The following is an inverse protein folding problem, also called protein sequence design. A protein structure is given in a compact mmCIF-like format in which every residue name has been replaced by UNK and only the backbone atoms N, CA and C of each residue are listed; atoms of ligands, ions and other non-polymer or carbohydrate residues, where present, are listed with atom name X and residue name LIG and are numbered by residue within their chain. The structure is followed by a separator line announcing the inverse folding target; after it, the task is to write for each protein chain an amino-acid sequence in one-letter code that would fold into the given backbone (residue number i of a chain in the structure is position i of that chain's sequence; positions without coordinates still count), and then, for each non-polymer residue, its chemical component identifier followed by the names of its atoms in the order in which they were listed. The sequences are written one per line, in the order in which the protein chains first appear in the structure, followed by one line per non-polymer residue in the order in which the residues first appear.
data_IF_903513326149
#
_entry.id   IF_903513326149
#
_cell.length_a   1.000
_cell.length_b   1.000
_cell.length_c   1.000
_cell.angle_alpha   90.00
_cell.angle_beta   90.00
_cell.angle_gamma   90.00
#
_symmetry.space_group_name_H-M   'P 1'
#
loop_
_entity.id
_entity.type
_entity.pdbx_description
1 polymer ?
#
# COMPACT_ATOMS: atom_id res chain seq x y z
N UNK A 1 57.81 -46.74 -57.77
CA UNK A 1 58.05 -46.36 -56.25
C UNK A 1 57.49 -45.52 -56.26
N UNK A 2 56.50 -45.41 -55.39
CA UNK A 2 55.62 -44.24 -55.18
C UNK A 2 55.75 -44.11 -53.69
N UNK A 3 56.19 -42.21 -53.17
CA UNK A 3 56.07 -42.52 -52.15
C UNK A 3 54.81 -41.81 -51.64
N UNK A 4 53.84 -42.03 -50.88
CA UNK A 4 52.85 -41.17 -50.11
C UNK A 4 52.85 -40.44 -49.06
N UNK A 5 52.81 -39.18 -48.94
CA UNK A 5 52.93 -38.45 -48.02
C UNK A 5 52.15 -38.19 -47.04
N UNK A 6 51.60 -38.73 -46.05
CA UNK A 6 50.21 -38.80 -45.22
C UNK A 6 50.54 -36.99 -44.46
N UNK A 7 49.67 -36.44 -44.69
CA UNK A 7 49.47 -35.08 -44.24
C UNK A 7 48.13 -35.04 -42.73
N UNK A 8 48.78 -35.21 -41.84
CA UNK A 8 48.04 -35.31 -40.49
C UNK A 8 47.55 -33.97 -40.30
N UNK A 9 46.37 -33.68 -40.18
CA UNK A 9 45.43 -32.37 -39.73
C UNK A 9 45.39 -32.77 -38.32
N UNK A 10 45.80 -31.65 -37.93
CA UNK A 10 45.91 -31.62 -36.26
C UNK A 10 44.34 -30.07 -35.90
N UNK A 11 43.33 -30.59 -35.86
CA UNK A 11 42.17 -30.38 -35.32
C UNK A 11 42.24 -29.11 -33.73
N UNK A 12 42.40 -28.33 -33.80
CA UNK A 12 42.81 -27.14 -32.17
C UNK A 12 41.06 -26.97 -31.69
N UNK A 13 40.53 -27.75 -30.85
CA UNK A 13 38.87 -27.67 -30.47
C UNK A 13 39.70 -26.20 -29.65
N UNK A 14 38.82 -25.12 -29.87
CA UNK A 14 38.92 -24.12 -28.79
C UNK A 14 37.91 -24.17 -28.10
N UNK A 15 38.40 -24.78 -26.51
CA UNK A 15 36.60 -24.40 -25.83
C UNK A 15 36.72 -23.66 -25.62
N UNK A 16 35.75 -22.41 -25.79
CA UNK A 16 35.38 -21.32 -25.48
C UNK A 16 34.46 -21.56 -24.00
N UNK A 17 35.20 -20.84 -23.30
CA UNK A 17 35.37 -21.03 -21.47
C UNK A 17 33.66 -19.97 -21.62
N UNK A 18 32.49 -20.19 -21.31
CA UNK A 18 31.89 -19.62 -21.09
C UNK A 18 31.60 -19.13 -19.98
N UNK A 19 32.22 -18.18 -19.23
CA UNK A 19 32.11 -17.32 -18.02
C UNK A 19 30.75 -17.23 -17.68
N UNK A 20 30.00 -17.77 -16.79
CA UNK A 20 28.24 -17.34 -16.32
C UNK A 20 28.29 -16.09 -16.20
N UNK A 21 27.54 -14.78 -17.36
CA UNK A 21 27.88 -13.62 -16.57
C UNK A 21 27.21 -13.69 -15.48
N UNK A 22 27.86 -12.64 -13.96
CA UNK A 22 27.52 -12.24 -12.81
C UNK A 22 26.46 -11.99 -13.29
N UNK A 23 25.21 -12.21 -12.51
CA UNK A 23 23.77 -11.10 -12.48
C UNK A 23 24.66 -9.92 -12.01
N UNK A 24 24.81 -8.68 -12.80
CA UNK A 24 24.40 -7.69 -12.29
C UNK A 24 23.77 -7.29 -11.09
N UNK A 25 25.01 -6.89 -10.22
CA UNK A 25 24.31 -6.70 -9.26
C UNK A 25 22.69 -5.55 -9.34
N UNK A 26 21.58 -5.54 -9.31
CA UNK A 26 20.82 -4.52 -9.56
C UNK A 26 20.78 -3.29 -8.95
N UNK A 27 20.66 -1.97 -9.62
CA UNK A 27 20.85 -0.54 -8.81
C UNK A 27 20.12 -0.61 -8.03
N UNK A 28 20.41 0.36 -6.85
CA UNK A 28 19.29 0.87 -5.98
C UNK A 28 18.06 1.35 -6.11
N UNK A 29 16.91 1.28 -6.21
CA UNK A 29 15.83 2.26 -6.28
C UNK A 29 16.52 3.78 -5.64
N UNK A 30 16.17 4.56 -6.27
CA UNK A 30 16.25 5.96 -6.07
C UNK A 30 15.28 6.33 -4.46
N UNK A 31 14.69 7.27 -3.80
CA UNK A 31 14.27 7.49 -2.72
C UNK A 31 12.41 8.08 -3.63
N UNK A 32 12.36 7.93 -4.39
CA UNK A 32 11.78 8.23 -5.95
C UNK A 32 11.06 7.08 -6.40
N UNK A 33 11.53 6.04 -6.09
CA UNK A 33 11.61 4.94 -6.53
C UNK A 33 11.72 4.56 -7.85
N UNK A 34 12.70 5.11 -8.25
CA UNK A 34 13.66 5.04 -9.88
C UNK A 34 13.32 4.07 -10.02
N UNK A 35 13.40 3.69 -11.75
CA UNK A 35 13.61 2.08 -11.84
C UNK A 35 12.51 1.17 -11.62
N UNK A 36 11.75 1.41 -10.74
CA UNK A 36 10.40 0.75 -10.14
C UNK A 36 9.20 0.72 -11.09
N UNK A 37 8.73 -0.11 -11.62
CA UNK A 37 7.49 0.07 -12.77
C UNK A 37 6.14 0.00 -12.25
N UNK A 38 5.53 1.43 -12.34
CA UNK A 38 3.87 1.40 -12.53
C UNK A 38 3.23 0.42 -13.14
N UNK A 39 1.95 0.35 -12.89
CA UNK A 39 1.33 -0.26 -14.30
C UNK A 39 0.09 0.77 -15.09
N UNK A 40 0.62 1.86 -14.77
CA UNK A 40 -0.06 3.23 -15.35
C UNK A 40 0.87 4.38 -15.48
N UNK A 41 1.09 5.51 -16.21
CA UNK A 41 1.58 6.80 -16.45
C UNK A 41 1.75 7.27 -15.20
N UNK A 42 2.59 7.87 -14.56
CA UNK A 42 3.07 8.67 -13.28
C UNK A 42 2.71 10.26 -13.46
N UNK A 43 1.92 11.02 -12.80
CA UNK A 43 2.27 12.36 -12.69
C UNK A 43 2.54 12.57 -11.24
N UNK A 44 3.17 14.33 -11.21
CA UNK A 44 3.31 14.26 -10.12
C UNK A 44 2.75 16.09 -10.23
N UNK A 45 1.96 16.53 -8.54
CA UNK A 45 2.19 17.17 -8.64
C UNK A 45 2.43 18.26 -7.33
N UNK A 46 3.06 19.25 -7.74
CA UNK A 46 3.81 20.09 -6.87
C UNK A 46 3.34 21.00 -5.67
N UNK A 47 3.66 20.58 -4.35
CA UNK A 47 2.70 20.68 -3.51
C UNK A 47 3.69 21.60 -2.37
N UNK A 48 2.92 22.13 -1.18
CA UNK A 48 3.75 22.89 -0.16
C UNK A 48 3.37 22.19 1.38
N UNK A 49 4.03 21.19 2.31
CA UNK A 49 3.71 20.48 2.54
C UNK A 49 4.49 21.32 4.38
N UNK A 50 3.43 21.91 4.87
CA UNK A 50 4.46 22.07 6.47
C UNK A 50 5.55 23.43 5.80
N UNK A 51 5.41 24.19 4.92
CA UNK A 51 6.73 25.01 4.27
C UNK A 51 7.44 24.26 3.56
N UNK A 52 7.79 22.95 3.42
CA UNK A 52 8.52 22.19 2.55
C UNK A 52 8.11 22.05 1.33
N UNK A 53 8.73 22.40 -0.39
CA UNK A 53 8.36 22.24 -1.57
C UNK A 53 7.96 20.26 -1.39
N UNK A 54 7.21 20.22 -1.86
CA UNK A 54 6.87 18.39 -2.45
C UNK A 54 6.61 18.11 -3.22
N UNK A 55 6.58 17.08 -3.71
CA UNK A 55 5.90 16.35 -5.08
C UNK A 55 4.77 15.39 -4.92
N UNK A 56 3.61 15.04 -5.25
CA UNK A 56 2.59 14.43 -4.99
C UNK A 56 2.50 13.19 -6.28
N UNK A 57 3.08 11.95 -6.23
CA UNK A 57 2.59 11.28 -7.62
C UNK A 57 2.12 10.49 -7.48
N UNK A 58 1.19 10.36 -8.77
CA UNK A 58 0.00 10.02 -9.08
C UNK A 58 -0.68 9.12 -10.01
N UNK A 59 -1.49 8.21 -10.69
CA UNK A 59 -1.84 7.58 -11.53
C UNK A 59 -3.50 8.30 -11.65
N UNK A 60 -3.45 8.29 -12.70
CA UNK A 60 -5.34 8.90 -13.30
C UNK A 60 -5.54 8.40 -14.51
N UNK A 61 -6.11 7.53 -14.43
CA UNK A 61 -7.25 6.20 -15.21
C UNK A 61 -8.28 6.81 -15.96
N UNK A 62 -8.29 7.36 -16.83
CA UNK A 62 -9.88 7.22 -17.63
C UNK A 62 -10.10 5.83 -18.06
N UNK A 63 -11.65 5.60 -17.76
CA UNK A 63 -12.06 4.83 -18.81
C UNK A 63 -12.36 4.66 -19.78
N UNK A 64 -12.58 3.95 -20.98
CA UNK A 64 -13.07 3.97 -22.05
C UNK A 64 -14.50 4.37 -22.05
N UNK A 65 -15.21 3.73 -21.29
CA UNK A 65 -17.00 4.51 -21.36
C UNK A 65 -17.11 5.07 -20.07
N UNK A 66 -17.06 6.22 -20.00
CA UNK A 66 -17.58 6.60 -18.75
C UNK A 66 -18.75 6.80 -18.19
N UNK A 67 -18.75 6.35 -16.71
CA UNK A 67 -20.06 6.75 -16.14
C UNK A 67 -20.13 8.05 -15.30
N UNK A 68 -19.50 8.59 -15.35
CA UNK A 68 -19.51 10.04 -14.67
C UNK A 68 -18.97 10.19 -13.15
N UNK A 69 -18.28 9.27 -12.71
CA UNK A 69 -17.79 8.61 -11.51
C UNK A 69 -16.72 8.66 -11.56
N UNK A 70 -15.80 8.94 -10.47
CA UNK A 70 -14.31 8.93 -9.91
C UNK A 70 -14.07 8.34 -9.02
N UNK A 71 -13.07 7.23 -8.71
CA UNK A 71 -12.75 6.24 -7.24
C UNK A 71 -11.52 6.53 -7.14
N UNK A 72 -11.28 7.10 -6.21
CA UNK A 72 -9.52 7.43 -5.47
C UNK A 72 -9.44 5.92 -4.45
N UNK A 73 -8.18 5.67 -5.28
CA UNK A 73 -7.63 4.53 -4.70
C UNK A 73 -6.45 4.83 -3.44
N UNK A 74 -7.00 4.96 -2.58
CA UNK A 74 -5.74 4.91 -1.28
C UNK A 74 -4.84 3.55 -0.23
N UNK A 75 -3.83 3.88 -0.67
CA UNK A 75 -2.50 2.61 -1.15
C UNK A 75 -2.74 2.32 1.21
N UNK A 76 -1.95 1.49 1.49
CA UNK A 76 -1.54 1.07 2.86
C UNK A 76 -0.41 1.74 3.06
N UNK A 77 0.04 1.20 4.41
CA UNK A 77 1.58 2.15 4.48
C UNK A 77 2.95 0.54 3.91
N UNK A 78 2.50 -0.12 3.78
CA UNK A 78 4.07 -1.32 3.50
C UNK A 78 4.37 -1.42 1.64
N UNK A 79 3.41 -1.26 0.98
CA UNK A 79 3.07 -1.48 -0.76
C UNK A 79 2.83 0.28 -1.40
N UNK A 80 3.57 0.15 -2.74
CA UNK A 80 3.50 1.32 -3.26
C UNK A 80 2.20 0.89 -3.91
N UNK A 81 1.66 2.26 -4.09
CA UNK A 81 0.22 2.03 -5.01
C UNK A 81 0.29 1.69 -6.40
N UNK A 82 1.02 0.48 -7.19
CA UNK A 82 0.97 -0.24 -7.62
C UNK A 82 0.64 -1.57 -7.72
N UNK A 83 0.16 -1.53 -6.64
CA UNK A 83 -0.34 -2.91 -6.32
C UNK A 83 -2.06 -2.93 -6.43
N UNK A 84 -2.59 -1.57 -6.49
CA UNK A 84 -3.68 -0.98 -6.76
C UNK A 84 -4.07 -2.11 -8.73
N UNK A 85 -2.88 -2.59 -9.13
CA UNK A 85 -3.31 -2.44 -10.58
C UNK A 85 -4.35 -3.42 -11.17
N UNK A 86 -4.74 -4.19 -10.51
CA UNK A 86 -6.07 -5.37 -10.88
C UNK A 86 -6.91 -4.27 -10.27
N UNK A 87 -7.33 -3.95 -9.37
CA UNK A 87 -8.61 -3.22 -8.73
C UNK A 87 -8.63 -1.82 -9.79
N UNK A 88 -7.81 -0.72 -10.51
CA UNK A 88 -8.09 -0.17 -11.36
C UNK A 88 -8.34 -0.53 -12.60
N UNK A 89 -7.71 -1.86 -13.17
CA UNK A 89 -8.29 -2.67 -13.88
C UNK A 89 -10.12 -2.48 -13.88
N UNK A 90 -10.92 -3.34 -13.11
CA UNK A 90 -11.78 -3.63 -12.81
C UNK A 90 -12.58 -1.91 -12.81
N UNK A 91 -12.43 -1.45 -12.41
CA UNK A 91 -13.30 0.07 -11.95
C UNK A 91 -12.78 0.87 -13.47
N UNK A 92 -11.83 0.85 -14.22
CA UNK A 92 -11.72 1.82 -15.04
C UNK A 92 -12.64 0.63 -16.51
N UNK A 93 -12.83 -0.54 -16.41
CA UNK A 93 -13.65 -1.56 -17.20
C UNK A 93 -14.73 -1.30 -16.96
N UNK A 94 -15.23 -0.98 -15.69
CA UNK A 94 -16.90 -0.49 -15.54
C UNK A 94 -17.15 0.84 -15.34
N UNK A 95 -16.50 1.55 -15.97
CA UNK A 95 -16.58 3.24 -16.00
C UNK A 95 -16.15 4.10 -15.70
N UNK A 96 -15.70 3.81 -14.43
CA UNK A 96 -14.73 4.69 -13.16
C UNK A 96 -13.55 5.44 -13.77
N UNK A 97 -13.73 6.74 -14.05
CA UNK A 97 -12.28 7.41 -13.93
C UNK A 97 -11.41 6.74 -12.35
N UNK A 98 -9.80 6.70 -12.52
CA UNK A 98 -9.43 5.68 -11.09
C UNK A 98 -8.66 6.45 -10.77
N UNK A 99 -8.27 7.32 -9.72
CA UNK A 99 -7.22 8.07 -9.35
C UNK A 99 -6.55 7.57 -7.81
N UNK A 100 -5.35 7.18 -8.09
CA UNK A 100 -4.74 6.32 -7.29
C UNK A 100 -2.95 7.35 -7.00
N UNK A 101 -3.03 8.08 -5.95
CA UNK A 101 -2.34 8.92 -4.93
C UNK A 101 -0.96 7.96 -4.38
N UNK A 102 0.30 8.08 -4.78
CA UNK A 102 1.71 7.41 -3.77
C UNK A 102 1.16 9.10 -2.30
N UNK A 103 0.69 8.60 -1.11
CA UNK A 103 0.78 9.47 -0.26
C UNK A 103 2.19 10.50 -0.24
N UNK A 104 1.91 10.95 0.24
CA UNK A 104 3.33 12.57 0.28
C UNK A 104 4.17 11.08 1.60
N UNK A 105 5.56 10.84 1.71
CA UNK A 105 5.96 9.59 2.25
C UNK A 105 5.84 8.62 1.70
N UNK A 106 5.30 8.28 0.78
CA UNK A 106 5.49 6.88 0.18
C UNK A 106 5.50 6.74 -1.14
N UNK A 107 6.03 5.63 -1.84
CA UNK A 107 5.68 5.58 -3.17
C UNK A 107 7.00 6.04 -3.88
N UNK A 108 6.20 6.50 -5.39
CA UNK A 108 7.23 8.09 -6.02
C UNK A 108 7.27 9.33 -5.53
N UNK A 109 6.03 9.67 -4.04
CA UNK A 109 6.01 10.67 -3.67
C UNK A 109 7.43 10.97 -3.37
N UNK A 110 7.39 12.49 -2.40
CA UNK A 110 8.61 12.97 -1.82
C UNK A 110 8.63 12.41 -0.37
N UNK A 111 9.65 12.30 -0.17
CA UNK A 111 9.69 11.77 1.88
C UNK A 111 10.26 13.44 2.51
N UNK A 112 9.14 13.53 2.95
CA UNK A 112 9.52 14.90 3.55
C UNK A 112 10.15 14.53 5.03
N UNK A 113 10.91 15.71 5.66
CA UNK A 113 11.98 15.85 6.29
C UNK A 113 10.95 15.55 7.88
N UNK A 114 9.88 16.68 7.91
CA UNK A 114 9.00 16.80 8.78
C UNK A 114 8.29 15.45 9.35
N UNK A 115 7.43 15.49 10.31
CA UNK A 115 6.50 14.55 10.66
C UNK A 115 4.97 14.15 9.95
N UNK A 116 4.50 13.01 9.55
CA UNK A 116 3.38 12.60 8.85
C UNK A 116 2.17 12.49 9.38
N UNK A 117 1.15 13.42 9.08
CA UNK A 117 -0.12 13.28 10.09
C UNK A 117 -1.43 13.10 9.06
N UNK A 118 -1.78 12.36 9.27
CA UNK A 118 -3.79 11.84 8.39
C UNK A 118 -3.99 13.10 8.41
N UNK A 119 -3.96 14.31 8.56
CA UNK A 119 -5.02 15.63 8.27
C UNK A 119 -3.98 16.56 7.61
N UNK A 120 -2.66 16.34 7.26
CA UNK A 120 -2.20 17.06 5.87
C UNK A 120 -2.33 15.56 4.75
N UNK A 121 -2.30 14.77 5.24
CA UNK A 121 -2.47 13.64 3.72
C UNK A 121 -3.83 13.98 3.56
N UNK A 122 -4.88 14.44 4.36
CA UNK A 122 -6.59 14.19 3.63
C UNK A 122 -6.47 15.72 2.77
N UNK A 123 -5.38 16.56 3.16
CA UNK A 123 -5.52 18.24 2.98
C UNK A 123 -4.97 17.77 1.26
N UNK A 124 -3.40 17.33 0.98
CA UNK A 124 -2.87 16.90 0.29
C UNK A 124 -4.09 16.18 -1.47
N UNK A 125 -4.24 15.30 -0.61
CA UNK A 125 -5.22 14.22 -1.40
C UNK A 125 -6.53 15.15 -1.64
N UNK A 126 -7.40 16.00 -1.24
CA UNK A 126 -8.00 17.10 -1.21
C UNK A 126 -7.73 18.51 -2.62
N UNK A 127 -6.00 18.75 -2.50
CA UNK A 127 -5.68 19.20 -3.21
C UNK A 127 -5.17 18.75 -4.71
N UNK A 128 -4.83 17.35 -4.57
CA UNK A 128 -5.15 16.47 -6.08
C UNK A 128 -6.32 16.57 -6.57
N UNK A 129 -7.64 16.17 -5.94
CA UNK A 129 -8.62 16.53 -6.58
C UNK A 129 -9.04 17.63 -6.97
N UNK A 130 -8.38 18.72 -7.02
CA UNK A 130 -8.83 20.48 -7.13
C UNK A 130 -8.15 20.46 -8.11
N UNK A 131 -6.90 20.13 -7.93
CA UNK A 131 -6.38 20.02 -9.59
C UNK A 131 -6.85 18.98 -10.59
N UNK A 132 -7.70 18.33 -10.60
CA UNK A 132 -8.04 17.15 -11.25
C UNK A 132 -9.31 17.84 -11.92
N UNK A 133 -9.83 18.79 -11.00
CA UNK A 133 -11.07 19.26 -11.31
C UNK A 133 -12.13 18.27 -10.59
N UNK A 134 -12.32 17.18 -9.96
CA UNK A 134 -13.06 16.86 -9.28
C UNK A 134 -13.49 16.63 -8.02
N UNK A 135 -14.37 17.25 -8.44
CA UNK A 135 -15.63 17.99 -7.12
C UNK A 135 -15.72 17.37 -5.61
N UNK A 136 -16.27 15.39 -6.50
CA UNK A 136 -16.94 14.77 -5.54
C UNK A 136 -16.23 13.10 -5.82
N UNK A 137 -16.03 12.25 -5.13
CA UNK A 137 -15.31 11.27 -5.74
C UNK A 137 -16.50 9.91 -4.10
N UNK A 138 -16.23 8.67 -4.99
CA UNK A 138 -15.69 7.63 -3.92
C UNK A 138 -14.06 7.22 -3.85
N UNK A 139 -14.52 6.46 -2.43
CA UNK A 139 -13.08 6.44 -2.02
C UNK A 139 -13.07 5.16 -1.18
N UNK A 140 -12.09 4.22 -1.89
CA UNK A 140 -11.39 3.09 -1.67
C UNK A 140 -10.10 2.51 -1.01
N UNK A 141 -10.10 2.41 0.24
CA UNK A 141 -8.67 2.71 1.05
C UNK A 141 -8.39 1.58 1.81
N UNK A 142 -7.24 0.98 1.28
CA UNK A 142 -6.56 -0.41 2.28
C UNK A 142 -5.76 0.06 3.66
N UNK A 143 -6.02 -0.40 4.61
CA UNK A 143 -5.04 -0.83 5.67
C UNK A 143 -5.11 0.43 6.13
N UNK A 144 -3.87 1.34 6.28
CA UNK A 144 -3.18 2.83 6.83
C UNK A 144 -3.94 3.81 5.66
N UNK A 145 -4.25 3.26 4.25
CA UNK A 145 -5.48 4.23 3.49
C UNK A 145 -6.68 4.40 4.54
N UNK A 146 -6.76 3.04 4.89
CA UNK A 146 -8.18 3.05 5.31
C UNK A 146 -8.52 4.18 6.60
N UNK A 147 -7.58 4.59 7.98
CA UNK A 147 -7.44 5.55 8.44
C UNK A 147 -7.60 7.22 7.84
N UNK A 148 -6.84 7.00 7.07
CA UNK A 148 -6.87 8.39 5.68
C UNK A 148 -8.03 8.51 5.15
N UNK A 149 -8.90 7.13 4.88
CA UNK A 149 -10.30 7.33 4.03
C UNK A 149 -11.40 8.02 5.45
N UNK A 150 -11.31 7.41 6.33
CA UNK A 150 -12.19 8.13 7.90
C UNK A 150 -11.42 9.48 8.13
N UNK A 151 -10.42 10.21 8.31
CA UNK A 151 -10.32 11.07 8.37
C UNK A 151 -10.13 12.17 7.10
N UNK A 152 -10.22 11.46 5.90
CA UNK A 152 -11.01 12.34 4.73
C UNK A 152 -12.41 12.69 4.89
N UNK A 153 -13.33 11.92 5.05
CA UNK A 153 -14.38 11.60 5.42
C UNK A 153 -15.15 12.77 6.28
N UNK A 154 -14.26 12.34 7.40
CA UNK A 154 -14.85 13.73 8.70
C UNK A 154 -14.25 14.74 8.46
N UNK A 155 -13.09 15.28 7.58
CA UNK A 155 -12.74 16.82 7.06
C UNK A 155 -13.69 17.43 6.33
N UNK A 156 -13.83 16.54 5.10
CA UNK A 156 -14.86 16.92 4.05
C UNK A 156 -15.42 16.09 3.48
N UNK A 157 -17.25 15.95 4.22
CA UNK A 157 -17.89 15.14 3.77
C UNK A 157 -17.93 15.68 2.36
N UNK A 158 -18.88 16.55 2.70
CA UNK A 158 -19.07 16.91 0.75
C UNK A 158 -18.44 16.60 -0.22
N UNK A 159 -17.02 16.19 0.48
CA UNK A 159 -16.35 15.53 -1.27
C UNK A 159 -16.51 14.15 -1.34
N UNK A 160 -16.89 13.44 -1.03
CA UNK A 160 -17.18 12.04 -0.87
C UNK A 160 -18.76 11.23 -0.62
N UNK A 161 -18.54 10.33 -1.98
CA UNK A 161 -19.76 9.64 -2.06
C UNK A 161 -20.22 8.65 -1.43
N UNK A 162 -19.33 7.57 -1.44
CA UNK A 162 -18.93 6.42 -0.93
C UNK A 162 -17.95 6.30 -0.17
N UNK A 163 -17.45 5.29 1.38
CA UNK A 163 -16.46 4.93 1.66
C UNK A 163 -15.85 3.22 1.43
N UNK A 164 -15.26 2.41 0.93
CA UNK A 164 -14.90 1.02 0.96
C UNK A 164 -13.80 1.45 1.88
N UNK A 165 -13.58 0.23 3.00
CA UNK A 165 -12.58 0.14 3.85
C UNK A 165 -12.16 -1.38 3.69
N UNK A 166 -11.04 -1.42 3.25
CA UNK A 166 -10.44 -2.55 2.59
C UNK A 166 -9.48 -2.84 3.45
N UNK A 167 -9.76 -4.09 4.14
CA UNK A 167 -8.73 -4.49 5.35
C UNK A 167 -7.70 -3.34 6.16
N UNK A 168 -9.04 -2.35 6.70
CA UNK A 168 -8.29 -1.45 7.28
C UNK A 168 -7.85 -1.64 8.68
N UNK A 169 -6.84 -0.99 8.83
CA UNK A 169 -5.98 -0.78 10.47
C UNK A 169 -6.59 0.38 11.19
N UNK A 170 -6.71 0.72 12.65
CA UNK A 170 -7.41 1.68 13.19
C UNK A 170 -8.25 1.10 13.62
N UNK A 171 -8.84 -0.05 13.95
CA UNK A 171 -10.23 -0.39 14.00
C UNK A 171 -10.26 -0.12 15.65
N UNK A 172 -8.90 -0.34 15.85
CA UNK A 172 -8.64 -0.47 17.81
C UNK A 172 -7.80 0.76 18.02
N UNK A 173 -7.75 0.89 19.20
CA UNK A 173 -6.63 2.08 19.18
C UNK A 173 -5.71 1.62 20.09
N UNK A 174 -4.60 1.58 19.53
CA UNK A 174 -3.43 0.60 19.82
C UNK A 174 -2.81 1.61 21.33
N UNK A 175 -3.30 2.64 21.75
CA UNK A 175 -2.52 3.22 23.09
C UNK A 175 -3.53 2.40 23.75
N UNK A 176 -4.12 1.99 23.93
CA UNK A 176 -4.55 0.87 25.14
C UNK A 176 -3.90 -0.35 25.59
N UNK A 177 -3.16 -0.78 24.39
CA UNK A 177 -2.60 -2.30 24.34
C UNK A 177 -1.24 -1.86 24.48
N UNK A 178 -0.54 -0.88 23.75
CA UNK A 178 1.00 -0.87 23.35
C UNK A 178 1.37 0.61 23.56
N UNK A 179 2.76 0.28 24.84
CA UNK A 179 3.36 1.39 25.07
C UNK A 179 3.70 2.08 24.35
N UNK A 180 3.94 3.88 24.11
CA UNK A 180 5.06 4.03 23.09
C UNK A 180 6.14 3.77 23.12
N UNK A 181 6.61 3.81 21.68
CA UNK A 181 7.69 3.05 21.48
C UNK A 181 8.44 4.66 20.82
N UNK A 182 9.85 4.22 21.39
CA UNK A 182 10.94 5.65 21.17
C UNK A 182 11.25 5.70 19.41
N UNK A 183 11.68 6.91 19.08
CA UNK A 183 11.48 6.67 17.49
C UNK A 183 12.57 6.61 17.40
N UNK A 184 13.68 6.60 17.54
CA UNK A 184 14.96 5.82 17.87
C UNK A 184 14.94 4.28 17.56
N UNK A 185 13.90 3.35 18.52
CA UNK A 185 13.86 2.16 18.60
C UNK A 185 13.09 1.62 17.47
N UNK A 186 11.60 2.35 16.79
CA UNK A 186 11.19 1.80 15.52
C UNK A 186 12.60 2.06 14.52
N UNK A 187 13.16 3.38 14.65
CA UNK A 187 14.08 3.18 13.32
C UNK A 187 14.95 1.96 13.37
N UNK A 188 15.50 1.95 14.90
CA UNK A 188 16.41 1.12 14.68
C UNK A 188 16.19 -0.88 14.38
N UNK A 189 15.10 -0.61 14.35
CA UNK A 189 14.36 -2.22 14.31
C UNK A 189 13.68 -2.17 12.85
N UNK A 190 13.18 -0.93 12.31
CA UNK A 190 13.08 -0.84 10.45
C UNK A 190 14.30 -1.01 9.87
N UNK A 191 15.40 -0.48 10.26
CA UNK A 191 16.86 -0.63 9.84
C UNK A 191 17.27 -2.24 9.80
N UNK A 192 17.17 -2.75 10.63
CA UNK A 192 17.47 -4.24 11.30
C UNK A 192 16.90 -5.17 10.47
N UNK A 193 15.55 -4.98 9.91
CA UNK A 193 14.64 -5.86 9.31
C UNK A 193 15.26 -6.03 8.27
N UNK A 194 15.45 -7.45 7.39
CA UNK A 194 15.68 -7.83 6.45
C UNK A 194 14.76 -8.46 5.39
N UNK A 195 14.83 -8.80 4.11
CA UNK A 195 14.26 -8.91 2.72
C UNK A 195 13.44 -10.67 3.66
N UNK A 196 14.09 -11.16 3.68
CA UNK A 196 13.60 -12.44 4.72
C UNK A 196 12.75 -12.15 5.68
N UNK A 197 13.25 -11.27 6.82
CA UNK A 197 12.77 -10.96 7.75
C UNK A 197 11.05 -10.85 7.15
N UNK A 198 11.32 -9.78 6.46
CA UNK A 198 9.65 -8.88 6.14
C UNK A 198 8.74 -10.06 5.17
N UNK A 199 9.35 -10.86 4.67
CA UNK A 199 8.84 -11.83 3.67
C UNK A 199 7.66 -12.64 4.98
N UNK A 200 8.93 -13.13 6.26
CA UNK A 200 7.97 -13.98 6.78
C UNK A 200 7.05 -12.97 7.69
N UNK A 201 7.57 -11.92 8.17
CA UNK A 201 6.28 -11.28 8.73
C UNK A 201 4.74 -10.60 7.74
N UNK A 202 4.73 -10.62 6.51
CA UNK A 202 3.80 -10.85 5.57
C UNK A 202 3.50 -12.29 5.55
N UNK A 203 4.23 -13.65 5.50
CA UNK A 203 3.00 -14.67 5.51
C UNK A 203 2.07 -14.58 7.18
N UNK A 204 2.99 -13.98 7.78
CA UNK A 204 2.63 -14.39 9.71
C UNK A 204 1.44 -13.74 9.68
N UNK A 205 2.21 -12.24 9.99
CA UNK A 205 0.96 -10.76 10.18
C UNK A 205 -0.03 -10.41 9.84
N UNK A 206 0.43 -10.57 8.23
CA UNK A 206 -0.90 -10.33 6.85
C UNK A 206 -1.56 -11.44 6.12
N UNK A 207 -1.71 -12.76 7.20
CA UNK A 207 -1.77 -14.21 6.63
C UNK A 207 -1.84 -14.29 5.19
N UNK A 208 -0.32 -13.56 4.78
CA UNK A 208 -0.99 -13.27 3.65
C UNK A 208 -0.48 -14.69 2.34
N UNK A 209 -1.37 -15.30 1.53
CA UNK A 209 -1.50 -16.51 0.83
C UNK A 209 -1.34 -16.25 -1.16
N UNK A 210 -0.80 -15.37 -1.55
CA UNK A 210 -0.09 -14.69 -2.66
C UNK A 210 0.95 -15.88 -2.71
N UNK A 211 1.38 -16.43 -4.10
CA UNK A 211 2.62 -16.66 -5.10
C UNK A 211 4.01 -15.96 -4.45
N UNK A 212 4.89 -16.05 -4.57
CA UNK A 212 6.30 -15.51 -4.40
C UNK A 212 6.63 -14.28 -5.02
N UNK A 213 6.75 -15.29 -6.26
CA UNK A 213 6.45 -13.94 -8.00
C UNK A 213 5.61 -12.75 -7.47
N UNK A 214 4.47 -13.03 -7.20
CA UNK A 214 3.26 -12.16 -6.84
C UNK A 214 4.06 -11.19 -5.80
N UNK A 215 4.72 -11.92 -4.14
CA UNK A 215 5.40 -10.86 -3.18
C UNK A 215 6.41 -10.35 -3.32
N UNK A 216 7.45 -10.48 -4.62
CA UNK A 216 8.92 -10.41 -4.03
C UNK A 216 8.67 -9.39 -4.93
N UNK A 217 7.62 -8.17 -5.91
CA UNK A 217 7.90 -7.09 -6.20
C UNK A 217 8.01 -5.45 -5.11
N UNK A 218 7.28 -6.38 -3.86
CA UNK A 218 6.67 -5.42 -2.73
C UNK A 218 8.37 -5.48 -1.92
N UNK A 219 8.54 -6.53 -2.01
CA UNK A 219 10.00 -6.96 -1.49
C UNK A 219 10.97 -6.06 -1.64
N UNK A 220 11.27 -6.11 -2.99
CA UNK A 220 12.28 -5.32 -4.09
C UNK A 220 11.68 -3.96 -3.46
N UNK A 221 10.76 -3.64 -3.89
CA UNK A 221 10.57 -1.93 -3.76
C UNK A 221 11.00 -1.43 -2.54
N UNK A 222 10.61 -2.41 -1.09
CA UNK A 222 11.27 -2.20 -0.06
C UNK A 222 12.59 -1.72 0.30
N UNK A 223 13.36 -2.66 0.09
CA UNK A 223 14.66 -3.44 0.44
C UNK A 223 15.68 -3.20 -0.73
N UNK A 224 15.67 -2.44 -1.96
CA UNK A 224 16.63 -2.45 -2.72
C UNK A 224 16.79 -1.06 -2.63
N UNK A 225 16.06 -0.02 -2.14
CA UNK A 225 16.38 1.27 -1.39
C UNK A 225 17.41 1.59 -0.51
N UNK A 226 17.91 0.20 -0.01
CA UNK A 226 18.66 0.37 1.38
C UNK A 226 20.03 0.58 0.65
N UNK A 227 20.62 0.05 -0.55
CA UNK A 227 21.58 0.59 -0.85
C UNK A 227 21.79 2.16 -1.39
N UNK A 228 21.14 3.15 -1.11
CA UNK A 228 20.70 4.24 -2.02
C UNK A 228 21.26 5.26 -0.91
N UNK A 229 22.05 6.55 -1.36
CA UNK A 229 22.20 6.84 -0.54
C UNK A 229 21.31 8.08 0.22
N UNK A 230 19.78 7.81 -0.06
CA UNK A 230 18.89 8.70 0.79
C UNK A 230 18.06 7.94 1.35
N UNK A 231 18.60 6.58 1.51
CA UNK A 231 17.97 5.80 2.53
C UNK A 231 17.96 6.33 3.86
N UNK A 232 18.76 6.54 4.73
CA UNK A 232 18.41 7.80 5.60
C UNK A 232 17.11 8.40 5.70
N UNK A 233 16.88 8.56 4.73
CA UNK A 233 15.59 10.00 4.41
C UNK A 233 14.33 9.15 4.51
N UNK A 234 13.90 7.97 3.53
CA UNK A 234 13.41 7.62 3.18
C UNK A 234 12.93 6.79 4.69
N UNK A 235 13.99 6.04 5.39
CA UNK A 235 13.57 5.40 6.83
C UNK A 235 13.00 6.55 7.56
N UNK A 236 13.41 7.73 7.73
CA UNK A 236 12.59 8.45 8.45
C UNK A 236 11.41 8.90 8.08
N UNK A 237 11.20 8.79 6.71
CA UNK A 237 9.48 9.30 6.40
C UNK A 237 8.77 8.20 6.51
N UNK A 238 8.99 6.58 6.14
CA UNK A 238 8.42 5.80 7.01
C UNK A 238 8.15 5.29 8.61
N UNK A 239 8.96 5.10 9.52
CA UNK A 239 8.73 5.61 10.74
C UNK A 239 7.96 6.71 11.07
N UNK A 240 8.21 7.13 10.41
CA UNK A 240 6.77 9.10 10.61
C UNK A 240 5.83 8.16 10.07
N UNK A 241 5.63 7.04 9.54
CA UNK A 241 4.27 6.70 9.10
C UNK A 241 3.59 5.98 10.58
N UNK A 242 4.30 5.20 11.45
CA UNK A 242 4.37 4.52 12.30
C UNK A 242 3.64 4.84 13.04
N UNK A 243 4.60 6.05 14.01
CA UNK A 243 4.01 7.13 14.54
C UNK A 243 2.62 7.91 14.49
N UNK A 244 2.67 8.47 12.94
CA UNK A 244 1.45 8.66 12.55
C UNK A 244 0.21 7.66 13.18
N UNK A 245 0.48 6.45 12.58
CA UNK A 245 -0.57 5.20 13.34
C UNK A 245 -1.03 5.09 14.65
N UNK A 246 0.01 5.50 15.49
CA UNK A 246 0.43 5.12 17.03
C UNK A 246 -0.48 6.80 17.58
N UNK A 247 -0.11 7.67 17.19
CA UNK A 247 -0.74 9.22 17.84
C UNK A 247 -1.96 9.73 17.17
N UNK A 248 -2.62 9.12 16.06
CA UNK A 248 -3.95 9.36 15.74
C UNK A 248 -4.77 8.62 15.15
N UNK A 249 -5.49 7.90 16.46
CA UNK A 249 -6.11 6.72 16.12
C UNK A 249 -7.55 7.40 15.62
N UNK A 250 -8.91 6.45 14.55
CA UNK A 250 -9.24 6.91 14.06
C UNK A 250 -10.60 5.97 14.86
N UNK A 251 -10.55 4.87 15.40
CA UNK A 251 -11.39 4.03 16.00
C UNK A 251 -12.97 4.89 16.49
N UNK A 252 -12.42 5.84 17.09
CA UNK A 252 -13.18 6.49 17.67
C UNK A 252 -14.03 7.40 16.77
N UNK A 253 -13.90 7.82 15.65
CA UNK A 253 -14.48 8.66 14.72
C UNK A 253 -15.48 7.68 13.28
N UNK A 254 -14.54 6.23 13.22
CA UNK A 254 -15.43 5.31 12.44
C UNK A 254 -17.08 5.50 12.79
N UNK A 255 -17.71 5.70 13.85
CA UNK A 255 -19.28 5.40 14.03
C UNK A 255 -19.80 6.83 13.67
N UNK A 256 -19.21 8.02 12.83
CA UNK A 256 -19.23 9.40 13.12
C UNK A 256 -19.55 9.67 11.64
N UNK A 257 -18.92 8.46 11.10
CA UNK A 257 -18.59 8.67 9.63
C UNK A 257 -20.83 8.46 8.78
N UNK A 258 -20.96 9.30 8.20
CA UNK A 258 -22.62 9.56 7.80
C UNK A 258 -22.54 9.05 6.09
N UNK A 259 -21.51 8.85 5.67
CA UNK A 259 -21.35 8.49 4.05
C UNK A 259 -21.76 6.99 4.13
N UNK A 260 -22.37 6.14 2.84
CA UNK A 260 -22.61 4.97 2.99
C UNK A 260 -20.93 4.21 3.07
N UNK A 261 -20.82 3.35 3.71
CA UNK A 261 -19.77 2.60 3.83
C UNK A 261 -19.89 1.22 4.06
N UNK A 262 -18.59 0.33 3.39
CA UNK A 262 -18.28 -0.67 3.51
C UNK A 262 -17.40 -1.35 3.67
N UNK A 263 -16.98 -2.32 4.80
CA UNK A 263 -15.97 -2.78 5.10
C UNK A 263 -15.69 -4.28 4.27
N UNK A 264 -14.62 -4.44 3.52
CA UNK A 264 -13.95 -5.76 3.17
C UNK A 264 -13.00 -6.86 3.87
N UNK A 265 -13.47 -7.23 4.66
CA UNK A 265 -12.59 -7.88 6.00
C UNK A 265 -11.78 -9.74 4.95
N UNK A 266 -10.78 -9.64 5.22
CA UNK A 266 -10.09 -11.06 5.41
C UNK A 266 -10.42 -11.57 6.77
N UNK A 267 -10.77 -12.85 6.86
CA UNK A 267 -11.13 -13.96 7.64
C UNK A 267 -9.64 -13.50 8.43
N UNK A 268 -8.89 -14.34 8.21
CA UNK A 268 -7.42 -14.25 8.58
C UNK A 268 -6.41 -13.32 8.64
N UNK A 269 -7.29 -11.55 8.72
CA UNK A 269 -6.21 -10.81 8.91
C UNK A 269 -6.17 -10.21 10.17
N UNK A 270 -5.53 -10.50 11.41
CA UNK A 270 -4.94 -10.40 12.74
C UNK A 270 -3.87 -8.64 12.85
N UNK A 271 -3.89 -8.38 11.57
CA UNK A 271 -2.45 -7.49 11.48
C UNK A 271 -3.35 -6.39 12.37
N UNK A 272 -2.31 -5.84 13.28
CA UNK A 272 -2.56 -4.67 14.72
C UNK A 272 -1.13 -4.05 14.75
N UNK A 273 -1.16 -2.90 14.25
CA UNK A 273 0.33 -2.18 14.61
C UNK A 273 0.73 -2.09 16.20
N UNK A 274 1.94 -2.51 16.09
CA UNK A 274 2.67 -2.85 17.43
C UNK A 274 2.36 -3.72 18.13
N UNK A 275 1.57 -5.01 17.62
CA UNK A 275 1.23 -6.01 18.71
C UNK A 275 2.46 -6.27 19.66
N UNK A 276 3.42 -6.53 18.93
CA UNK A 276 4.88 -6.92 19.19
C UNK A 276 5.07 -6.63 20.08
N UNK A 277 5.01 -5.82 20.13
CA UNK A 277 5.88 -4.89 21.67
C UNK A 277 4.59 -4.84 22.69
N UNK A 278 3.48 -5.15 22.91
CA UNK A 278 2.19 -5.14 23.86
C UNK A 278 2.64 -6.27 24.83
N UNK A 279 2.66 -5.74 25.65
CA UNK A 279 2.67 -6.76 27.25
C UNK A 279 1.57 -7.87 26.74
N UNK A 280 1.87 -9.28 27.04
CA UNK A 280 1.68 -10.80 26.30
C UNK A 280 0.50 -10.55 27.22
N UNK A 281 -0.05 -10.72 27.93
CA UNK A 281 -1.24 -10.60 28.20
C UNK A 281 -2.46 -9.76 26.99
N UNK A 282 -2.09 -9.09 27.03
CA UNK A 282 -2.81 -7.88 26.25
C UNK A 282 -2.71 -8.38 24.61
N UNK A 283 -1.53 -8.95 23.98
CA UNK A 283 -1.31 -9.27 23.02
C UNK A 283 -2.75 -10.51 21.98
N UNK A 284 -3.27 -11.46 23.12
CA UNK A 284 -4.46 -12.19 22.53
C UNK A 284 -5.88 -11.24 21.95
N UNK A 285 -5.83 -9.58 22.59
CA UNK A 285 -6.62 -8.77 22.93
C UNK A 285 -6.62 -7.65 21.37
N UNK A 286 -5.90 -8.67 20.81
CA UNK A 286 -5.44 -7.23 19.07
C UNK A 286 -5.93 -7.67 18.31
N UNK A 287 -6.10 -7.11 17.16
CA UNK A 287 -6.15 -7.49 15.94
C UNK A 287 -7.18 -9.01 15.32
N UNK A 288 -8.29 -8.77 16.15
CA UNK A 288 -10.04 -8.97 16.30
C UNK A 288 -10.50 -8.33 14.66
N UNK A 289 -10.01 -8.42 13.39
CA UNK A 289 -10.20 -7.13 12.82
C UNK A 289 -11.41 -7.35 12.33
N UNK A 290 -11.99 -8.87 11.79
CA UNK A 290 -13.20 -8.75 10.97
C UNK A 290 -14.76 -8.75 12.47
N UNK A 291 -14.05 -9.24 13.29
CA UNK A 291 -15.34 -8.71 14.45
C UNK A 291 -15.09 -7.43 14.40
N UNK A 292 -14.00 -6.96 14.64
CA UNK A 292 -14.03 -5.07 15.13
C UNK A 292 -14.73 -4.39 13.53
N UNK A 293 -14.38 -4.99 12.21
CA UNK A 293 -15.27 -4.46 11.49
C UNK A 293 -16.79 -4.68 11.63
N UNK A 294 -17.24 -5.32 11.86
CA UNK A 294 -18.52 -5.86 12.19
C UNK A 294 -19.20 -5.03 13.55
N UNK A 295 -18.64 -4.68 14.31
CA UNK A 295 -18.85 -4.62 15.42
C UNK A 295 -19.14 -2.52 15.03
N UNK A 296 -18.40 -2.20 14.55
CA UNK A 296 -17.94 -0.94 14.18
C UNK A 296 -18.99 -0.23 12.85
N UNK A 297 -18.75 -1.04 12.33
CA UNK A 297 -20.61 -1.01 11.04
C UNK A 297 -21.64 -0.78 11.30
N UNK A 298 -21.79 -2.11 12.55
CA UNK A 298 -23.14 -1.52 13.29
C UNK A 298 -23.60 -0.12 14.28
N UNK A 299 -22.71 0.60 14.58
CA UNK A 299 -22.65 1.71 15.14
C UNK A 299 -22.69 2.62 14.13
N UNK A 300 -22.37 2.31 12.63
CA UNK A 300 -22.73 3.18 11.57
C UNK A 300 -24.06 3.59 11.11
N UNK A 301 -24.23 4.98 10.69
CA UNK A 301 -25.33 5.64 10.35
C UNK A 301 -25.74 4.85 8.77
N UNK A 302 -24.97 4.08 7.97
CA UNK A 302 -25.33 3.67 6.65
C UNK A 302 -23.71 2.95 6.68
N UNK A 303 -22.96 2.04 7.47
CA UNK A 303 -22.13 0.91 7.58
C UNK A 303 -23.00 -0.38 7.55
N UNK A 304 -21.95 -1.47 7.04
CA UNK A 304 -21.63 -2.64 6.51
C UNK A 304 -20.29 -3.34 6.42
N UNK A 305 -20.13 -4.87 7.09
CA UNK A 305 -19.23 -5.15 6.79
C UNK A 305 -19.22 -6.66 5.99
N UNK A 306 -18.52 -7.12 5.10
CA UNK A 306 -18.54 -8.33 4.61
C UNK A 306 -16.55 -9.00 4.97
N UNK A 307 -16.99 -10.17 5.31
CA UNK A 307 -15.80 -10.97 5.74
C UNK A 307 -15.89 -12.08 4.51
N UNK A 308 -14.10 -12.36 3.92
CA UNK A 308 -13.67 -12.86 2.72
C UNK A 308 -13.59 -13.90 3.36
N UNK A 309 -13.89 -15.54 3.00
CA UNK A 309 -13.33 -16.60 4.09
C UNK A 309 -11.87 -16.84 3.53
N UNK A 310 -10.70 -17.52 4.23
CA UNK A 310 -9.61 -17.69 3.74
C UNK A 310 -8.55 -16.81 3.25
N UNK A 311 -8.96 -15.20 3.09
CA UNK A 311 -8.02 -14.32 3.04
C UNK A 311 -7.52 -13.57 4.09
N UNK A 312 -6.22 -13.03 3.61
CA UNK A 312 -5.16 -12.23 4.84
C UNK A 312 -6.05 -10.78 4.86
N UNK A 313 -4.63 -10.08 4.38
CA UNK A 313 -4.81 -8.46 5.25
C UNK A 313 -4.47 -7.55 3.14
N UNK A 314 -4.42 -8.74 2.45
CA UNK A 314 -4.50 -8.14 1.19
C UNK A 314 -5.26 -8.71 -0.05
N UNK A 315 -6.82 -8.45 0.59
CA UNK A 315 -8.07 -9.58 -0.11
C UNK A 315 -8.79 -9.19 -1.11
N UNK A 316 -8.30 -8.21 -1.80
CA UNK A 316 -8.27 -7.83 -2.97
C UNK A 316 -7.73 -8.61 -4.03
N UNK A 317 -6.08 -9.26 -3.58
CA UNK A 317 -4.99 -9.74 -4.70
C UNK A 317 -5.27 -11.28 -4.03
N UNK A 318 -5.52 -11.46 -2.84
CA UNK A 318 -6.19 -13.25 -2.61
C UNK A 318 -7.15 -13.18 -3.12
N UNK A 319 -8.34 -12.52 -2.74
CA UNK A 319 -9.83 -13.10 -3.82
C UNK A 319 -10.27 -12.22 -4.77
N UNK A 320 -9.80 -12.17 -5.41
CA UNK A 320 -10.04 -10.51 -6.56
C UNK A 320 -11.45 -10.69 -6.93
N UNK A 321 -11.93 -12.00 -7.59
CA UNK A 321 -13.29 -11.96 -7.81
C UNK A 321 -14.41 -11.73 -7.12
N UNK A 322 -14.04 -12.28 -5.84
CA UNK A 322 -15.21 -12.04 -4.71
C UNK A 322 -14.97 -10.36 -4.16
N UNK A 323 -13.78 -10.10 -4.40
CA UNK A 323 -13.82 -8.45 -3.57
C UNK A 323 -14.63 -7.90 -4.57
N UNK A 324 -13.95 -8.31 -6.18
CA UNK A 324 -14.50 -6.88 -7.12
C UNK A 324 -16.31 -7.34 -6.88
N UNK A 325 -16.82 -8.08 -7.03
CA UNK A 325 -17.76 -8.39 -6.90
C UNK A 325 -18.71 -7.39 -6.17
N UNK A 326 -18.02 -7.71 -4.26
CA UNK A 326 -18.42 -6.65 -3.05
C UNK A 326 -18.36 -5.41 -3.71
N UNK A 327 -17.15 -4.66 -4.12
CA UNK A 327 -16.66 -3.52 -4.35
C UNK A 327 -18.10 -2.95 -5.83
N UNK A 328 -17.82 -3.69 -6.54
CA UNK A 328 -19.05 -2.82 -7.93
C UNK A 328 -20.44 -2.77 -7.28
N UNK A 329 -21.17 -3.93 -6.73
CA UNK A 329 -21.94 -4.13 -6.50
C UNK A 329 -22.62 -3.09 -5.24
N UNK A 330 -21.39 -2.58 -4.17
CA UNK A 330 -21.43 -1.53 -2.99
C UNK A 330 -21.29 0.08 -4.29
N UNK A 331 -20.67 0.16 -5.06
CA UNK A 331 -20.23 1.44 -5.95
C UNK A 331 -21.40 1.81 -6.90
N UNK A 332 -22.56 0.57 -7.42
CA UNK A 332 -23.44 0.94 -8.25
C UNK A 332 -24.82 0.97 -6.99
N UNK A 333 -24.63 1.03 -5.91
CA UNK A 333 -25.96 1.43 -4.73
C UNK A 333 -25.94 2.81 -4.87
N UNK A 334 -27.47 3.30 -5.55
CA UNK A 334 -27.53 4.72 -5.08
C UNK A 334 -28.05 5.30 -3.63
#
# INVERSE_FOLDING_TARGET
MNRLCAAALASALLASLYTPASAAAREPYGIGLEGFAYPYPVSLLPLTNDGEQVRMAYMDVAPVQPNGRTVVLLHGRNFPSSYWAPVIKTLSDAGYRVVVPDQIGFGKSSKPQGELHFDTLARNTMALLDHLQISKADIVAHSLGGMLGVRIVRAYPDRVDHLVLTAPIGLEDYRLYVPPTPTEKILENEDRLTADGYRKQLETSYALKLPADQVTPFIDARFNIKGSAEYPRWLRAFVSSAQMIYREPVAHEIPLVAQPTLFVMGADDHNAPGKANAPEALRPKMGHNAELAKALSARMPNGRAEVISDTGHLVFLEAPVKYNELLLGFLAAR
#
